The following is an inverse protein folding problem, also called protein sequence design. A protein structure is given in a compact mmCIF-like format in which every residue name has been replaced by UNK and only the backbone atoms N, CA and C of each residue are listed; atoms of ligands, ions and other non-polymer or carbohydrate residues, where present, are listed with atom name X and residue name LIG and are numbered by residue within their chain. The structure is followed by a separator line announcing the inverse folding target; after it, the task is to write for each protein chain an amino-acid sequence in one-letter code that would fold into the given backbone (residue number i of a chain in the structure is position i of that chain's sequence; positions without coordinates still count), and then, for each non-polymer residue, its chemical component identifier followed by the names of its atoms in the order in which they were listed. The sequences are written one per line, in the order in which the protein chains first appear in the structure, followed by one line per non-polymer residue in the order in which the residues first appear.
data_IF_336622049781
#
_entry.id   IF_336622049781
#
_cell.length_a   1.000
_cell.length_b   1.000
_cell.length_c   1.000
_cell.angle_alpha   90.00
_cell.angle_beta   90.00
_cell.angle_gamma   90.00
#
_symmetry.space_group_name_H-M   'P 1'
#
loop_
_entity.id
_entity.type
_entity.pdbx_description
1 polymer ?
#
# COMPACT_ATOMS: atom_id res chain seq x y z
N UNK A 1 13.35 29.73 -9.82
CA UNK A 1 12.85 28.99 -10.33
C UNK A 1 12.92 29.14 -9.72
N UNK A 2 13.30 28.62 -9.80
CA UNK A 2 12.67 27.75 -9.62
C UNK A 2 12.55 27.43 -9.25
N UNK A 3 12.71 27.31 -9.27
CA UNK A 3 12.17 27.06 -9.31
C UNK A 3 12.02 26.60 -8.77
N UNK A 4 11.84 26.62 -8.60
CA UNK A 4 11.03 25.90 -8.39
C UNK A 4 10.93 25.60 -8.84
N UNK A 5 11.36 25.17 -8.53
CA UNK A 5 10.58 24.19 -7.91
C UNK A 5 10.63 23.73 -7.60
N UNK A 6 10.93 23.74 -7.69
CA UNK A 6 10.80 22.86 -7.94
C UNK A 6 10.62 22.86 -6.82
N UNK A 7 10.81 22.66 -7.08
CA UNK A 7 10.35 21.87 -6.59
C UNK A 7 10.27 21.71 -6.41
N UNK A 8 9.84 21.24 -6.37
CA UNK A 8 9.99 20.35 -6.09
C UNK A 8 9.54 19.58 -5.80
N UNK A 9 9.79 19.39 -6.15
CA UNK A 9 9.48 18.81 -5.05
C UNK A 9 9.92 18.60 -5.88
N UNK A 10 9.99 17.98 -5.58
CA UNK A 10 9.98 17.57 -6.25
C UNK A 10 10.42 16.61 -5.89
N UNK A 11 10.83 17.19 -5.77
CA UNK A 11 10.39 16.25 -5.67
C UNK A 11 10.21 15.80 -6.23
N UNK A 12 10.00 15.98 -6.14
CA UNK A 12 9.82 15.13 -5.61
C UNK A 12 9.83 14.11 -6.35
N UNK A 13 9.33 13.74 -6.69
CA UNK A 13 9.88 12.94 -7.52
C UNK A 13 10.23 11.69 -7.63
N UNK A 14 10.78 12.36 -7.84
CA UNK A 14 11.87 11.17 -7.87
C UNK A 14 11.96 10.56 -6.81
N UNK A 15 10.52 10.60 -6.88
CA UNK A 15 9.99 10.14 -5.07
C UNK A 15 9.67 8.43 -4.85
N UNK A 16 10.08 7.95 -6.21
CA UNK A 16 9.77 6.51 -5.72
C UNK A 16 11.28 5.98 -5.10
N UNK A 17 10.77 5.09 -4.47
CA UNK A 17 11.85 4.27 -3.72
C UNK A 17 11.45 2.78 -3.76
N UNK A 18 12.50 2.15 -3.48
CA UNK A 18 12.51 0.64 -4.06
C UNK A 18 11.81 0.22 -2.38
N UNK A 19 11.14 -0.93 -2.46
CA UNK A 19 10.36 -1.40 -1.01
C UNK A 19 10.05 -2.78 -1.41
N UNK A 20 11.47 -3.60 -0.90
CA UNK A 20 11.29 -4.87 -1.54
C UNK A 20 11.78 -4.79 -2.76
N UNK A 21 10.44 -5.35 -3.70
CA UNK A 21 10.90 -5.74 -5.20
C UNK A 21 10.03 -5.05 -5.94
N UNK A 22 9.56 -3.64 -5.40
CA UNK A 22 8.55 -2.63 -5.90
C UNK A 22 9.39 -1.18 -5.64
N UNK A 23 8.85 -0.23 -6.36
CA UNK A 23 9.01 0.72 -6.92
C UNK A 23 7.85 1.73 -6.19
N UNK A 24 8.10 2.19 -5.63
CA UNK A 24 6.63 2.94 -4.82
C UNK A 24 6.60 4.44 -4.41
N UNK A 25 5.68 5.50 -4.60
CA UNK A 25 5.89 6.66 -4.10
C UNK A 25 5.65 6.36 -2.33
N UNK A 26 6.03 7.70 -1.38
CA UNK A 26 5.90 7.52 -0.23
C UNK A 26 5.98 8.82 0.23
N UNK A 27 4.95 8.58 1.01
CA UNK A 27 4.16 10.30 1.54
C UNK A 27 4.76 10.56 2.99
N UNK A 28 5.11 11.39 3.48
CA UNK A 28 5.31 11.55 4.54
C UNK A 28 7.23 12.10 4.50
N UNK A 29 7.00 12.76 5.00
CA UNK A 29 9.05 13.41 4.89
C UNK A 29 9.47 14.26 6.22
N UNK A 30 8.56 14.25 7.29
CA UNK A 30 9.28 14.56 8.22
C UNK A 30 10.65 13.48 9.10
N UNK A 31 10.75 13.89 10.28
CA UNK A 31 12.09 12.02 10.73
C UNK A 31 10.99 11.44 11.42
N UNK A 32 10.07 11.58 11.56
CA UNK A 32 9.34 10.68 12.30
C UNK A 32 8.79 10.06 11.59
N UNK A 33 8.12 10.46 10.02
CA UNK A 33 7.96 9.32 8.73
C UNK A 33 8.91 8.89 8.86
N UNK A 34 10.76 9.64 8.37
CA UNK A 34 11.64 8.88 7.91
C UNK A 34 11.87 7.47 8.35
N UNK A 35 11.91 7.64 9.97
CA UNK A 35 12.36 6.79 10.92
C UNK A 35 11.25 5.54 10.80
N UNK A 36 9.69 5.78 10.53
CA UNK A 36 9.00 4.62 10.60
C UNK A 36 9.45 4.13 9.12
N UNK A 37 9.81 4.50 7.70
CA UNK A 37 9.99 3.77 6.81
C UNK A 37 11.49 2.99 7.04
N UNK A 38 12.34 3.84 7.63
CA UNK A 38 13.42 2.78 7.76
C UNK A 38 13.17 1.86 8.85
N UNK A 39 12.50 1.64 9.44
CA UNK A 39 12.16 0.67 10.41
C UNK A 39 10.73 -0.53 9.44
N UNK A 40 10.37 -0.19 9.11
CA UNK A 40 9.50 -0.63 7.83
C UNK A 40 10.72 -1.51 7.00
N UNK A 41 11.55 -0.42 6.36
CA UNK A 41 12.35 -0.89 5.25
C UNK A 41 13.28 -2.78 5.61
N UNK A 42 13.73 -2.51 7.24
CA UNK A 42 14.01 -3.86 7.52
C UNK A 42 13.46 -4.97 7.14
N UNK A 43 12.28 -4.77 6.93
CA UNK A 43 10.84 -6.43 6.45
C UNK A 43 10.62 -5.94 5.59
N UNK A 44 10.71 -5.36 3.88
CA UNK A 44 9.84 -4.93 3.71
C UNK A 44 9.26 -5.52 2.83
N UNK A 45 9.63 -7.06 2.46
CA UNK A 45 8.82 -8.30 1.87
C UNK A 45 7.94 -9.20 2.68
N UNK A 46 7.76 -8.84 4.02
CA UNK A 46 7.25 -9.31 5.30
C UNK A 46 6.01 -8.43 5.38
N UNK A 47 6.31 -7.34 5.45
CA UNK A 47 5.46 -6.30 5.59
C UNK A 47 4.43 -6.13 4.27
N UNK A 48 4.60 -6.26 3.39
CA UNK A 48 4.02 -6.59 1.82
C UNK A 48 2.90 -7.73 2.23
N UNK A 49 3.71 -8.77 2.08
CA UNK A 49 3.03 -9.75 2.19
C UNK A 49 1.79 -10.07 3.62
N UNK A 50 2.41 -9.45 4.80
CA UNK A 50 1.40 -9.12 5.39
C UNK A 50 0.34 -8.28 5.35
N UNK A 51 0.49 -6.97 4.63
CA UNK A 51 -0.81 -6.31 3.69
C UNK A 51 -1.39 -7.21 2.91
N UNK A 52 -0.26 -7.88 2.18
CA UNK A 52 -1.55 -8.58 1.02
C UNK A 52 -2.40 -9.56 1.78
N UNK A 53 -2.07 -9.87 2.49
CA UNK A 53 -2.63 -11.45 3.07
C UNK A 53 -4.13 -10.81 3.77
N UNK A 54 -3.67 -9.63 4.20
CA UNK A 54 -4.96 -9.14 5.24
C UNK A 54 -6.20 -8.32 4.04
N UNK A 55 -5.46 -7.61 3.76
CA UNK A 55 -6.71 -7.35 2.33
C UNK A 55 -7.29 -8.43 1.61
N UNK A 56 -6.21 -9.40 1.29
CA UNK A 56 -7.37 -10.60 0.53
C UNK A 56 -8.29 -11.60 1.23
N UNK A 57 -7.42 -11.75 2.70
CA UNK A 57 -8.69 -12.39 3.44
C UNK A 57 -9.86 -11.76 3.55
N UNK A 58 -9.74 -10.18 3.15
CA UNK A 58 -11.12 -9.42 4.01
C UNK A 58 -11.90 -8.96 2.71
N UNK A 59 -11.16 -9.54 1.39
CA UNK A 59 -11.43 -8.15 0.07
C UNK A 59 -12.06 -9.59 -0.44
N UNK A 60 -11.80 -10.78 -1.10
CA UNK A 60 -12.31 -11.97 -1.85
C UNK A 60 -13.18 -12.45 -1.21
N UNK A 61 -13.70 -12.96 0.11
CA UNK A 61 -14.81 -13.28 0.42
C UNK A 61 -16.33 -12.48 -0.50
N UNK A 62 -15.97 -10.69 0.61
CA UNK A 62 -16.75 -9.84 0.23
C UNK A 62 -17.11 -9.08 -1.58
N UNK A 63 -16.19 -9.68 -2.29
CA UNK A 63 -16.36 -9.79 -3.62
C UNK A 63 -16.94 -11.04 -4.19
N UNK A 64 -16.72 -11.92 -4.02
CA UNK A 64 -17.65 -13.05 -4.37
C UNK A 64 -18.49 -12.95 -4.01
N UNK A 65 -19.32 -12.75 -2.65
CA UNK A 65 -20.53 -12.50 -2.13
C UNK A 65 -21.18 -11.92 -3.11
N UNK A 66 -20.46 -10.60 -3.98
CA UNK A 66 -21.21 -9.55 -5.13
C UNK A 66 -21.35 -10.18 -6.06
N UNK A 67 -20.42 -10.48 -6.66
CA UNK A 67 -19.92 -10.90 -7.85
C UNK A 67 -19.89 -12.35 -8.70
N UNK A 68 -19.88 -13.06 -7.46
CA UNK A 68 -19.25 -14.64 -7.44
C UNK A 68 -20.40 -15.35 -7.97
N UNK A 69 -21.65 -14.86 -8.73
CA UNK A 69 -22.49 -15.45 -9.78
C UNK A 69 -21.77 -15.67 -11.40
N UNK A 70 -21.14 -14.84 -11.49
CA UNK A 70 -20.88 -15.05 -12.74
C UNK A 70 -18.88 -15.46 -12.64
N UNK A 71 -18.26 -14.81 -11.80
CA UNK A 71 -16.55 -15.28 -11.51
C UNK A 71 -16.42 -15.23 -10.19
N UNK A 72 -15.59 -16.71 -9.90
CA UNK A 72 -15.34 -16.39 -8.72
C UNK A 72 -13.67 -15.79 -8.62
N UNK A 73 -13.30 -14.84 -7.63
CA UNK A 73 -12.16 -14.26 -7.29
C UNK A 73 -11.30 -15.64 -6.24
N UNK A 74 -10.37 -16.10 -6.54
CA UNK A 74 -9.48 -17.04 -5.54
C UNK A 74 -8.08 -15.78 -4.92
N UNK A 75 -7.88 -16.40 -3.72
CA UNK A 75 -6.87 -15.37 -3.03
C UNK A 75 -5.79 -15.68 -3.69
N UNK A 76 -5.65 -16.43 -4.26
CA UNK A 76 -4.42 -16.91 -5.22
C UNK A 76 -4.22 -15.71 -5.95
N UNK A 77 -5.49 -15.75 -7.08
CA UNK A 77 -5.34 -15.00 -8.33
C UNK A 77 -5.37 -13.42 -7.66
N UNK A 78 -5.75 -13.13 -6.90
CA UNK A 78 -6.11 -11.54 -6.01
C UNK A 78 -4.47 -11.13 -5.62
N UNK A 79 -3.63 -11.89 -4.91
CA UNK A 79 -2.33 -12.04 -4.51
C UNK A 79 -1.26 -11.85 -5.70
N UNK A 80 -1.51 -12.56 -6.75
CA UNK A 80 -1.15 -12.33 -8.12
C UNK A 80 -1.33 -10.57 -8.73
N UNK A 81 -2.29 -10.62 -8.72
CA UNK A 81 -3.06 -9.30 -9.44
C UNK A 81 -2.53 -8.06 -8.63
N UNK A 82 -1.76 -7.97 -7.31
CA UNK A 82 -1.93 -6.85 -6.39
C UNK A 82 -0.59 -6.57 -6.80
N UNK A 83 -0.90 -4.90 -7.10
CA UNK A 83 0.52 -4.37 -6.82
C UNK A 83 0.81 -2.66 -5.96
N UNK A 84 1.74 -3.50 -5.09
CA UNK A 84 2.00 -1.96 -4.18
C UNK A 84 2.16 -0.81 -5.26
N UNK A 85 1.77 0.12 -4.82
CA UNK A 85 1.45 1.82 -5.64
C UNK A 85 2.38 2.90 -4.47
N UNK A 86 1.70 2.78 -3.39
CA UNK A 86 2.57 4.37 -2.43
C UNK A 86 2.35 3.20 -1.05
N UNK A 87 3.13 4.21 -0.40
CA UNK A 87 3.08 4.23 1.37
C UNK A 87 2.90 5.09 1.92
N UNK A 88 2.05 5.46 2.70
CA UNK A 88 1.57 7.00 3.38
C UNK A 88 2.34 6.41 5.09
N UNK A 89 3.03 7.68 5.93
CA UNK A 89 3.56 7.48 7.25
C UNK A 89 3.19 8.55 7.74
N UNK A 90 2.37 8.20 9.00
CA UNK A 90 2.17 9.07 9.83
C UNK A 90 3.24 10.31 10.20
N UNK A 91 2.99 11.52 10.50
CA UNK A 91 4.36 12.54 10.94
C UNK A 91 4.09 13.43 11.79
N UNK A 92 3.36 12.32 13.45
CA UNK A 92 2.76 12.68 14.22
C UNK A 92 3.82 12.17 15.55
N UNK A 93 4.45 10.99 15.03
CA UNK A 93 5.22 9.91 15.47
C UNK A 93 4.28 8.87 16.15
N UNK A 94 3.29 8.58 15.95
CA UNK A 94 2.18 7.07 16.38
C UNK A 94 2.55 6.08 15.66
N UNK A 95 3.79 6.24 14.52
CA UNK A 95 3.95 4.96 13.74
C UNK A 95 2.76 4.24 13.29
N UNK A 96 1.54 5.21 12.71
CA UNK A 96 0.93 4.65 12.02
C UNK A 96 1.33 4.75 10.05
N UNK A 97 1.06 3.45 9.56
CA UNK A 97 1.27 3.20 7.88
C UNK A 97 0.43 2.99 7.24
N UNK A 98 0.38 3.58 6.35
CA UNK A 98 -0.87 2.87 5.05
C UNK A 98 -0.74 2.25 3.71
N UNK A 99 -0.29 1.02 3.59
CA UNK A 99 -0.41 0.76 2.28
C UNK A 99 -1.12 1.09 1.03
N UNK A 100 -0.72 0.89 -0.11
CA UNK A 100 -1.81 1.20 -0.95
C UNK A 100 -1.40 0.32 -2.39
N UNK A 101 -2.88 -0.65 -2.40
CA UNK A 101 -2.31 -1.25 -3.68
C UNK A 101 -3.37 -1.16 -4.42
N UNK A 102 -3.12 -1.45 -5.82
CA UNK A 102 -4.22 -1.64 -7.35
C UNK A 102 -4.39 -3.58 -7.14
N UNK A 103 -5.51 -3.83 -7.46
CA UNK A 103 -5.46 -5.12 -8.28
C UNK A 103 -6.77 -4.50 -9.36
N UNK A 104 -6.15 -5.23 -10.99
CA UNK A 104 -6.76 -5.28 -12.04
C UNK A 104 -7.66 -6.53 -12.25
N UNK A 105 -8.82 -6.08 -12.32
CA UNK A 105 -9.83 -6.96 -12.17
C UNK A 105 -10.89 -6.79 -13.35
N UNK A 106 -10.76 -8.05 -14.30
CA UNK A 106 -11.69 -7.47 -15.47
C UNK A 106 -11.51 -6.34 -16.16
N UNK A 107 -12.17 -5.38 -16.42
CA UNK A 107 -11.97 -3.84 -17.28
C UNK A 107 -11.64 -2.86 -16.00
N UNK A 108 -11.13 -3.67 -14.69
CA UNK A 108 -11.60 -2.56 -14.00
C UNK A 108 -10.31 -2.62 -12.87
N UNK A 109 -9.82 -1.23 -12.35
CA UNK A 109 -8.89 -1.36 -10.91
C UNK A 109 -9.00 -1.05 -9.99
N UNK A 110 -9.57 -2.00 -8.97
CA UNK A 110 -9.51 -1.88 -7.60
C UNK A 110 -8.43 -1.09 -6.55
N UNK A 111 -8.88 -0.05 -5.89
CA UNK A 111 -7.94 0.38 -5.08
C UNK A 111 -8.25 -0.32 -3.41
N UNK A 112 -7.28 -0.77 -3.26
CA UNK A 112 -7.06 -1.43 -2.11
C UNK A 112 -6.29 -0.68 -0.82
N UNK A 113 -6.43 -0.40 0.12
CA UNK A 113 -5.51 -0.41 1.23
C UNK A 113 -5.83 -0.94 2.58
N UNK A 114 -3.91 -1.24 3.23
CA UNK A 114 -3.87 -1.87 4.82
C UNK A 114 -3.13 -0.91 5.84
N UNK A 115 -4.10 -0.35 6.53
CA UNK A 115 -3.78 0.17 7.74
C UNK A 115 -3.05 -0.50 8.49
N UNK A 116 -2.38 0.27 9.30
CA UNK A 116 -1.24 -0.69 10.82
C UNK A 116 -0.43 0.43 11.41
N UNK A 117 -0.01 -0.11 12.57
CA UNK A 117 0.81 0.36 13.39
C UNK A 117 2.43 -0.17 13.14
N UNK A 118 3.34 0.18 13.37
CA UNK A 118 5.05 -0.50 13.68
C UNK A 118 4.55 -1.70 14.89
N UNK A 119 4.39 -1.17 15.79
CA UNK A 119 3.78 -2.31 17.20
C UNK A 119 2.54 -3.43 16.98
N UNK A 120 1.67 -3.28 16.43
CA UNK A 120 0.22 -4.02 16.10
C UNK A 120 0.30 -4.64 14.75
N UNK A 121 1.17 -4.39 13.66
CA UNK A 121 0.84 -5.21 12.33
C UNK A 121 -0.26 -4.18 11.83
N UNK A 122 -0.67 -5.01 10.32
CA UNK A 122 -2.09 -4.61 9.72
C UNK A 122 -3.39 -4.99 10.71
N UNK A 123 -3.96 -3.57 10.80
CA UNK A 123 -4.99 -3.38 12.08
C UNK A 123 -6.52 -3.06 10.95
N UNK A 124 -6.32 -3.03 9.58
CA UNK A 124 -7.59 -2.44 9.12
C UNK A 124 -7.33 -2.64 7.52
N UNK A 125 -8.03 -2.91 7.22
CA UNK A 125 -8.12 -2.90 5.52
C UNK A 125 -9.56 -2.45 4.57
N UNK A 126 -9.16 -1.40 3.85
CA UNK A 126 -10.12 -0.44 2.74
C UNK A 126 -10.45 -1.04 1.47
N UNK A 127 -10.80 -0.68 0.86
CA UNK A 127 -11.45 -1.06 -1.02
C UNK A 127 -12.41 -0.17 -1.09
N UNK A 128 -11.97 0.35 -2.41
CA UNK A 128 -13.10 0.87 -3.79
C UNK A 128 -13.14 0.41 -5.06
N UNK A 129 -13.67 0.56 -5.36
CA UNK A 129 -14.13 -0.18 -6.70
C UNK A 129 -14.81 0.61 -7.83
#
# INVERSE_FOLDING_TARGET
TVTQEVNEPQKEMKDKVTFGREEIAVAGSNDAAVHLFYKLKKRPVGWRNDAVKAIVDEFVPAYNESHGKTKKLTKTAAKEGMHLVSLTLAEDGSEHFTFHFTLDLDQKVVHLQADGTLSNGITECQWES
#
